data_IF_216776215259
#
_entry.id   IF_216776215259
#
_cell.length_a   1.000
_cell.length_b   1.000
_cell.length_c   1.000
_cell.angle_alpha   90.00
_cell.angle_beta   90.00
_cell.angle_gamma   90.00
#
_symmetry.space_group_name_H-M   'P 1'
#
loop_
_entity.id
_entity.type
_entity.pdbx_description
1 polymer ?
#
# COMPACT_ATOMS: atom_id res chain seq x y z
N UNK A 1 19.04 -1.55 4.85
CA UNK A 1 20.24 -2.36 4.63
C UNK A 1 20.93 -1.93 3.67
N UNK A 2 22.12 -1.76 3.82
CA UNK A 2 23.48 -1.52 2.57
C UNK A 2 23.36 -2.47 1.89
N UNK A 3 24.04 -2.65 0.80
CA UNK A 3 25.07 -3.66 0.23
C UNK A 3 23.63 -4.59 -0.73
N UNK A 4 22.24 -4.44 -0.77
CA UNK A 4 21.80 -5.39 -1.29
C UNK A 4 21.81 -5.14 -3.24
N UNK A 5 22.43 -4.00 -3.55
CA UNK A 5 22.71 -3.34 -4.52
C UNK A 5 23.78 -4.14 -5.15
N UNK A 6 24.44 -4.47 -4.47
CA UNK A 6 25.94 -5.54 -4.67
C UNK A 6 25.58 -7.07 -4.72
N UNK A 7 24.35 -7.69 -4.70
CA UNK A 7 23.88 -9.30 -4.46
C UNK A 7 24.00 -9.76 -5.91
N UNK A 8 24.54 -10.92 -6.32
CA UNK A 8 24.05 -11.61 -7.07
C UNK A 8 23.19 -12.27 -7.49
N UNK A 9 21.98 -11.88 -6.81
CA UNK A 9 20.45 -12.64 -7.00
C UNK A 9 19.69 -11.22 -7.25
N UNK A 10 18.78 -11.83 -7.98
CA UNK A 10 17.51 -10.98 -8.02
C UNK A 10 17.36 -10.56 -7.30
N UNK A 11 16.88 -8.85 -7.33
CA UNK A 11 16.32 -8.35 -5.98
C UNK A 11 14.66 -8.27 -6.63
N UNK A 12 13.68 -8.56 -5.68
CA UNK A 12 12.36 -8.43 -5.97
C UNK A 12 12.09 -6.83 -4.49
N UNK A 13 11.12 -6.24 -5.17
CA UNK A 13 10.19 -5.40 -4.16
C UNK A 13 8.71 -5.27 -4.37
N UNK A 14 8.17 -5.36 -3.03
CA UNK A 14 6.54 -5.56 -3.80
C UNK A 14 6.41 -4.05 -2.13
N UNK A 15 6.09 -3.20 -2.87
CA UNK A 15 5.66 -1.92 -2.39
C UNK A 15 4.18 -1.48 -2.30
N UNK A 16 3.96 -1.34 -0.73
CA UNK A 16 3.02 -1.01 -0.41
C UNK A 16 2.15 0.26 -0.12
N UNK A 17 2.69 1.31 0.42
CA UNK A 17 2.18 2.42 0.75
C UNK A 17 2.96 3.39 0.39
N UNK A 18 3.29 2.95 -1.02
CA UNK A 18 3.96 4.50 -1.99
C UNK A 18 3.35 5.78 -1.73
N UNK A 19 1.97 5.96 -1.79
CA UNK A 19 1.42 7.02 -1.79
C UNK A 19 1.43 7.54 -0.11
N UNK A 20 2.07 6.71 0.70
CA UNK A 20 2.52 7.64 1.98
C UNK A 20 4.13 7.66 2.01
N UNK A 21 5.12 7.22 1.18
CA UNK A 21 6.16 6.73 1.45
C UNK A 21 6.98 7.43 0.17
N UNK A 22 6.27 7.75 -0.88
CA UNK A 22 7.29 8.39 -2.28
C UNK A 22 8.39 9.03 -2.02
N UNK A 23 8.36 9.88 -0.79
CA UNK A 23 9.36 10.67 -0.72
C UNK A 23 10.92 10.09 -0.68
N UNK A 24 10.77 8.60 -0.10
CA UNK A 24 12.02 7.62 -0.18
C UNK A 24 12.22 6.62 -1.74
N UNK A 25 10.48 6.11 -1.72
CA UNK A 25 10.26 5.08 -2.81
C UNK A 25 11.31 5.32 -3.95
N UNK A 26 10.99 6.21 -4.50
CA UNK A 26 11.70 6.51 -5.66
C UNK A 26 12.87 6.50 -5.79
N UNK A 27 13.40 6.47 -4.68
CA UNK A 27 15.16 6.50 -4.25
C UNK A 27 15.60 5.29 -4.12
N UNK A 28 14.28 4.58 -3.03
CA UNK A 28 14.78 3.33 -3.54
C UNK A 28 14.82 2.09 -3.88
N UNK A 29 13.91 2.41 -5.46
CA UNK A 29 13.51 1.81 -6.36
C UNK A 29 14.84 1.28 -7.37
N UNK A 30 15.14 2.20 -7.40
CA UNK A 30 16.62 1.72 -8.21
C UNK A 30 17.53 0.56 -7.73
N UNK A 31 17.44 0.52 -6.43
CA UNK A 31 18.36 -1.11 -5.97
C UNK A 31 17.76 -2.35 -6.36
N UNK A 32 16.54 -2.77 -7.04
CA UNK A 32 15.68 -3.60 -7.12
C UNK A 32 15.62 -3.96 -9.06
N UNK A 33 15.74 -5.33 -8.80
CA UNK A 33 15.60 -5.53 -10.90
C UNK A 33 13.69 -6.18 -11.23
N UNK A 34 13.11 -5.79 -10.16
CA UNK A 34 11.70 -6.52 -10.29
C UNK A 34 10.80 -5.51 -9.37
N UNK A 35 10.22 -4.93 -9.68
CA UNK A 35 9.27 -4.02 -8.18
C UNK A 35 7.87 -4.12 -8.77
N UNK A 36 7.01 -4.96 -7.85
CA UNK A 36 5.63 -4.57 -7.61
C UNK A 36 4.84 -3.53 -6.71
N UNK A 37 4.36 -2.70 -7.46
CA UNK A 37 3.10 -1.63 -6.93
C UNK A 37 2.10 -2.11 -6.50
N UNK A 38 1.51 -1.94 -5.42
CA UNK A 38 0.57 -2.25 -4.80
C UNK A 38 -0.88 -0.97 -5.08
N UNK A 39 -0.22 -0.16 -5.43
CA UNK A 39 -1.17 1.43 -6.26
C UNK A 39 -0.88 1.46 -7.08
N UNK A 40 -1.86 1.63 -8.17
CA UNK A 40 -1.64 1.95 -10.07
C UNK A 40 -1.06 3.31 -10.16
N UNK A 41 -1.57 4.20 -9.67
CA UNK A 41 -0.95 5.68 -10.06
C UNK A 41 -0.15 6.23 -9.55
N UNK A 42 0.74 4.94 -8.93
CA UNK A 42 2.20 5.49 -8.19
C UNK A 42 3.20 4.57 -8.34
N UNK A 43 2.91 3.55 -9.95
CA UNK A 43 4.46 3.25 -10.53
C UNK A 43 5.09 4.27 -10.76
N UNK A 44 5.12 5.09 -11.22
CA UNK A 44 6.02 6.38 -11.93
C UNK A 44 6.82 6.74 -10.91
N UNK A 45 6.83 7.00 -9.31
CA UNK A 45 6.80 6.84 -8.45
C UNK A 45 8.57 6.19 -8.38
N UNK A 46 8.08 4.62 -8.85
CA UNK A 46 9.44 3.83 -8.66
C UNK A 46 10.42 3.75 -10.47
N UNK A 47 10.05 4.44 -10.50
CA UNK A 47 10.41 4.51 -12.27
C UNK A 47 11.87 5.05 -12.54
N UNK A 48 12.77 5.64 -11.33
CA UNK A 48 13.86 6.14 -11.88
C UNK A 48 14.91 5.20 -12.29
N UNK A 49 14.88 3.96 -13.01
CA UNK A 49 15.54 3.09 -12.90
C UNK A 49 15.42 2.39 -13.50
N UNK A 50 13.65 2.45 -14.49
CA UNK A 50 12.60 1.92 -15.30
C UNK A 50 13.68 1.33 -16.76
N UNK A 51 14.49 1.43 -17.09
CA UNK A 51 14.91 1.04 -18.41
C UNK A 51 15.98 -0.59 -18.29
N UNK A 52 16.04 -0.57 -16.65
CA UNK A 52 17.03 -1.64 -16.03
C UNK A 52 16.06 -2.51 -15.35
N UNK A 53 14.64 -2.63 -15.17
CA UNK A 53 13.42 -3.11 -14.19
C UNK A 53 12.70 -3.17 -14.76
N UNK A 54 11.88 -4.35 -14.46
CA UNK A 54 10.30 -4.87 -13.86
C UNK A 54 9.79 -4.06 -13.23
N UNK A 55 8.86 -3.14 -13.89
CA UNK A 55 7.83 -2.38 -13.11
C UNK A 55 6.42 -3.32 -13.50
N UNK A 56 5.74 -3.53 -12.06
CA UNK A 56 4.75 -4.44 -13.01
C UNK A 56 3.73 -4.26 -11.83
N UNK A 57 2.37 -3.25 -11.91
CA UNK A 57 1.23 -3.35 -11.11
C UNK A 57 0.93 -4.55 -10.20
N UNK A 58 1.01 -4.15 -8.95
CA UNK A 58 0.20 -5.89 -8.83
C UNK A 58 -0.41 -5.41 -7.03
N UNK A 59 -1.56 -5.78 -7.60
CA UNK A 59 -2.97 -4.91 -6.27
C UNK A 59 -2.48 -5.78 -5.07
N UNK A 60 -2.81 -5.45 -3.68
CA UNK A 60 -2.90 -6.14 -2.99
C UNK A 60 -4.08 -7.77 -2.68
N UNK A 61 -3.48 -7.82 -1.80
CA UNK A 61 -4.20 -9.55 -2.16
C UNK A 61 -4.89 -10.50 -0.29
N UNK A 62 -5.26 -10.92 -0.25
CA UNK A 62 -5.42 -11.99 0.93
C UNK A 62 -4.83 -13.26 1.44
N UNK A 63 -4.47 -13.66 2.57
CA UNK A 63 -4.12 -15.10 2.72
C UNK A 63 -4.95 -15.91 3.07
N UNK A 64 -5.32 -16.29 1.99
CA UNK A 64 -6.72 -17.29 2.18
C UNK A 64 -6.51 -19.13 3.48
N UNK A 65 -5.13 -19.12 3.88
CA UNK A 65 -5.30 -19.66 4.53
C UNK A 65 -5.80 -18.79 6.19
N UNK A 66 -5.86 -17.67 5.97
CA UNK A 66 -6.12 -17.09 7.66
C UNK A 66 -7.32 -16.35 7.05
N UNK A 67 -7.17 -15.57 6.03
CA UNK A 67 -9.00 -15.15 5.53
C UNK A 67 -9.98 -16.07 4.69
N UNK A 68 -10.78 -16.15 5.71
CA UNK A 68 -11.71 -17.40 5.13
C UNK A 68 -13.03 -16.98 5.62
N UNK A 69 -14.11 -17.48 4.74
CA UNK A 69 -15.91 -17.36 4.38
C UNK A 69 -16.20 -18.79 5.40
N UNK A 70 -16.54 -18.41 6.63
CA UNK A 70 -16.83 -19.08 7.88
C UNK A 70 -18.26 -19.71 7.85
N UNK A 71 -18.96 -19.52 6.82
CA UNK A 71 -20.12 -19.42 6.44
C UNK A 71 -21.07 -19.64 7.93
N UNK A 72 -20.69 -18.10 8.40
CA UNK A 72 -22.03 -17.83 9.76
C UNK A 72 -22.76 -16.80 9.30
N UNK A 73 -23.79 -16.80 10.34
CA UNK A 73 -24.99 -15.97 10.32
C UNK A 73 -24.73 -14.52 10.20
N UNK A 74 -25.44 -14.15 9.01
CA UNK A 74 -25.00 -12.52 8.53
C UNK A 74 -25.74 -11.56 9.68
N UNK A 75 -25.48 -11.35 10.78
CA UNK A 75 -26.59 -10.70 11.85
C UNK A 75 -26.11 -8.78 11.46
N UNK A 76 -24.65 -8.67 11.64
CA UNK A 76 -24.51 -7.68 11.56
C UNK A 76 -24.78 -6.46 10.14
N UNK A 77 -25.41 -5.39 10.31
CA UNK A 77 -26.23 -4.92 9.06
C UNK A 77 -24.57 -4.44 8.38
N UNK A 78 -24.11 -3.63 9.10
CA UNK A 78 -23.00 -2.76 8.46
C UNK A 78 -21.62 -2.81 9.67
N UNK A 79 -20.83 -3.20 9.25
CA UNK A 79 -19.06 -3.37 9.60
C UNK A 79 -18.09 -2.39 9.73
N UNK A 80 -17.68 -1.61 10.58
CA UNK A 80 -16.44 -1.41 9.75
C UNK A 80 -15.32 -1.82 11.00
N UNK A 81 -13.92 -2.59 10.66
CA UNK A 81 -12.94 -2.90 11.57
C UNK A 81 -11.57 -2.06 10.94
N UNK A 82 -11.27 -1.62 12.11
CA UNK A 82 -9.84 -0.67 11.17
C UNK A 82 -9.39 0.26 12.54
N UNK A 83 -8.18 1.13 12.22
CA UNK A 83 -7.59 2.17 13.47
C UNK A 83 -8.26 3.42 13.31
N UNK A 84 -8.96 3.83 14.16
CA UNK A 84 -9.49 5.15 14.75
C UNK A 84 -8.94 5.83 14.97
N UNK A 85 -7.79 6.42 15.12
CA UNK A 85 -6.98 7.00 15.96
C UNK A 85 -7.15 8.62 14.80
N UNK A 86 -7.55 9.62 15.65
CA UNK A 86 -7.88 11.15 14.86
C UNK A 86 -6.45 11.73 14.55
N UNK A 87 -5.01 11.14 15.37
CA UNK A 87 -3.64 11.56 14.50
C UNK A 87 -3.59 10.96 13.25
N UNK A 88 -3.60 9.94 13.46
CA UNK A 88 -3.41 9.56 11.88
C UNK A 88 -4.58 9.39 10.80
N UNK A 89 -5.63 9.66 11.20
CA UNK A 89 -6.58 9.94 9.69
C UNK A 89 -7.66 10.44 10.85
N UNK A 90 -7.75 11.68 10.54
CA UNK A 90 -9.04 12.86 10.95
C UNK A 90 -10.30 12.33 10.55
N UNK A 91 -10.10 12.04 9.22
CA UNK A 91 -11.03 12.08 8.12
C UNK A 91 -11.92 10.96 8.36
N UNK A 92 -11.34 9.84 8.69
CA UNK A 92 -12.24 8.58 9.30
C UNK A 92 -12.86 8.52 10.45
N UNK A 93 -12.03 9.49 11.50
CA UNK A 93 -12.36 9.40 12.33
C UNK A 93 -13.94 10.20 13.04
N UNK A 94 -13.95 11.14 12.04
CA UNK A 94 -15.05 12.08 11.73
C UNK A 94 -16.21 11.50 10.74
N UNK A 95 -16.01 11.12 9.90
CA UNK A 95 -16.75 10.23 9.11
C UNK A 95 -17.98 8.84 9.77
N UNK A 96 -16.89 8.20 10.69
CA UNK A 96 -17.77 7.14 11.21
C UNK A 96 -18.34 7.54 12.60
N UNK A 97 -17.95 8.59 13.34
CA UNK A 97 -18.42 9.18 14.54
C UNK A 97 -20.03 10.17 13.59
N UNK A 98 -19.92 10.50 12.68
CA UNK A 98 -21.25 11.06 11.88
C UNK A 98 -22.03 9.81 11.54
N UNK A 99 -21.61 8.67 10.70
CA UNK A 99 -21.95 7.87 11.12
C UNK A 99 -22.89 6.71 11.81
N UNK A 100 -22.28 6.99 13.07
CA UNK A 100 -22.67 5.96 13.90
C UNK A 100 -23.83 6.72 14.75
N UNK A 101 -23.79 8.12 14.86
CA UNK A 101 -25.14 8.86 15.32
C UNK A 101 -26.35 8.64 14.26
N UNK A 102 -26.36 8.13 13.43
CA UNK A 102 -27.54 8.05 11.94
C UNK A 102 -27.63 6.97 11.31
N UNK A 103 -26.96 6.07 11.83
CA UNK A 103 -27.10 4.09 11.37
C UNK A 103 -26.81 3.40 11.59
N UNK A 104 -27.15 2.16 12.44
CA UNK A 104 -26.49 1.12 12.72
C UNK A 104 -24.97 0.26 12.30
N UNK A 105 -23.80 0.83 13.09
CA UNK A 105 -23.19 -0.04 12.30
C UNK A 105 -22.04 -0.28 13.53
N UNK A 106 -21.69 -1.35 13.23
CA UNK A 106 -20.59 -1.82 14.64
C UNK A 106 -19.44 -1.78 13.99
N UNK A 107 -18.69 -0.77 14.80
CA UNK A 107 -16.82 -0.27 14.59
C UNK A 107 -16.26 -0.84 15.96
N UNK A 108 -14.88 -1.77 14.94
CA UNK A 108 -14.42 -2.11 15.77
C UNK A 108 -12.43 -1.82 15.34
N UNK A 109 -11.65 -2.03 16.30
CA UNK A 109 -10.30 -2.40 15.96
C UNK A 109 -9.76 -3.87 16.49
N UNK A 110 -8.87 -4.07 15.61
CA UNK A 110 -8.05 -5.40 15.48
C UNK A 110 -8.52 -6.50 14.79
N UNK A 111 -8.48 -7.40 15.44
CA UNK A 111 -8.93 -8.64 14.44
C UNK A 111 -10.53 -8.70 13.73
N UNK A 112 -10.27 -8.87 12.77
CA UNK A 112 -11.38 -8.59 11.41
C UNK A 112 -12.51 -9.70 11.16
N UNK A 113 -11.78 -10.92 11.17
CA UNK A 113 -12.46 -12.27 10.32
C UNK A 113 -13.83 -12.66 10.90
N UNK A 114 -13.95 -12.63 12.37
CA UNK A 114 -15.29 -12.87 12.98
C UNK A 114 -16.66 -12.07 12.54
N UNK A 115 -15.74 -10.34 12.37
CA UNK A 115 -16.74 -9.47 12.23
C UNK A 115 -17.05 -9.14 10.86
N UNK A 116 -16.26 -9.65 9.94
CA UNK A 116 -16.71 -9.76 8.52
C UNK A 116 -17.57 -10.81 8.32
N UNK A 117 -17.30 -12.06 8.50
CA UNK A 117 -18.46 -13.19 8.37
C UNK A 117 -19.45 -13.23 8.87
N UNK A 118 -19.63 -12.11 10.22
CA UNK A 118 -21.32 -11.83 10.47
C UNK A 118 -22.03 -10.27 10.15
N UNK A 119 -20.90 -9.81 9.09
CA UNK A 119 -21.28 -8.73 8.50
C UNK A 119 -22.26 -9.14 7.17
N UNK A 120 -23.48 -8.32 6.89
CA UNK A 120 -23.73 -8.10 5.78
C UNK A 120 -23.52 -7.30 5.03
N UNK A 121 -22.74 -5.88 4.98
CA UNK A 121 -22.14 -5.19 4.72
C UNK A 121 -20.60 -4.84 5.13
N UNK A 122 -20.10 -4.67 4.49
CA UNK A 122 -18.06 -4.06 5.51
C UNK A 122 -18.41 -2.75 4.66
N UNK A 123 -18.19 -1.86 5.53
CA UNK A 123 -17.93 -0.76 5.00
C UNK A 123 -15.72 -0.05 4.74
N UNK A 124 -15.93 0.15 3.70
CA UNK A 124 -14.00 0.58 3.69
C UNK A 124 -13.94 2.22 3.47
N UNK A 125 -12.97 2.66 4.21
CA UNK A 125 -12.69 4.26 4.58
C UNK A 125 -11.06 3.89 3.46
N UNK A 126 -10.53 4.79 2.78
CA UNK A 126 -8.98 4.29 2.45
C UNK A 126 -8.26 5.42 2.91
N UNK A 127 -7.24 5.65 2.91
CA UNK A 127 -6.40 6.68 3.50
C UNK A 127 -5.83 7.01 2.24
N UNK A 128 -5.68 8.52 1.51
CA UNK A 128 -5.84 9.31 0.59
C UNK A 128 -5.61 8.34 -1.14
N UNK A 129 -6.75 7.76 -0.75
CA UNK A 129 -7.52 6.97 -1.99
C UNK A 129 -6.87 5.42 -2.39
N UNK A 130 -6.03 4.94 -1.41
CA UNK A 130 -5.76 3.38 -1.61
C UNK A 130 -6.61 2.42 -1.82
N UNK A 131 -5.65 1.43 -2.48
CA UNK A 131 -6.89 0.39 -2.56
C UNK A 131 -5.90 -0.81 -1.38
N UNK A 132 -6.70 -0.36 -0.43
CA UNK A 132 -6.31 -1.21 0.97
C UNK A 132 -6.53 -2.51 1.23
N UNK A 133 -5.91 -3.16 2.09
CA UNK A 133 -5.92 -5.05 2.12
C UNK A 133 -7.63 -5.23 2.73
N UNK A 134 -8.25 -4.33 3.32
CA UNK A 134 -10.16 -4.11 3.87
C UNK A 134 -10.55 -4.58 2.75
N UNK A 135 -10.08 -3.95 1.41
CA UNK A 135 -10.81 -4.19 0.11
C UNK A 135 -11.25 -5.85 -0.11
N UNK A 136 -10.01 -5.87 -0.34
CA UNK A 136 -9.78 -8.04 -0.24
C UNK A 136 -10.49 -8.77 1.24
N UNK A 137 -10.02 -8.45 1.80
CA UNK A 137 -10.65 -9.17 3.18
C UNK A 137 -11.73 -8.68 3.43
N UNK A 138 -12.91 -8.03 3.28
CA UNK A 138 -14.50 -7.71 3.38
C UNK A 138 -15.41 -9.29 2.06
N UNK A 139 -14.36 -9.06 1.10
CA UNK A 139 -15.07 -9.62 -0.08
C UNK A 139 -14.61 -11.14 0.43
N UNK A 140 -13.35 -11.73 0.62
CA UNK A 140 -13.11 -12.94 0.83
C UNK A 140 -13.93 -13.50 2.31
N UNK A 141 -14.57 -12.62 3.10
CA UNK A 141 -15.39 -12.95 4.07
C UNK A 141 -16.44 -12.93 3.65
N UNK A 142 -17.17 -12.93 2.15
CA UNK A 142 -18.08 -13.12 1.91
C UNK A 142 -19.14 -12.14 1.77
N UNK A 143 -18.66 -11.29 2.57
CA UNK A 143 -19.29 -9.40 2.99
C UNK A 143 -19.50 -9.00 1.46
N UNK A 144 -20.75 -8.00 1.47
CA UNK A 144 -21.19 -6.93 0.52
C UNK A 144 -19.93 -6.00 0.96
N UNK A 145 -18.89 -5.53 0.14
CA UNK A 145 -18.25 -4.31 -0.07
C UNK A 145 -18.63 -3.06 -0.31
N UNK A 146 -18.75 -2.51 0.91
CA UNK A 146 -19.20 -0.89 0.34
C UNK A 146 -17.76 -0.15 0.80
N UNK A 147 -17.49 0.41 -0.72
CA UNK A 147 -16.04 1.10 -0.78
C UNK A 147 -16.14 2.56 -1.13
N UNK A 148 -15.35 3.45 -1.00
CA UNK A 148 -15.47 4.84 -1.80
C UNK A 148 -15.04 4.37 -3.04
N UNK A 149 -15.41 5.48 -3.85
CA UNK A 149 -14.88 5.41 -5.18
C UNK A 149 -13.11 6.18 -4.95
N UNK A 150 -12.51 5.77 -5.74
CA UNK A 150 -11.22 5.77 -5.61
C UNK A 150 -10.23 5.42 -6.54
N UNK A 151 -8.88 6.17 -6.81
CA UNK A 151 -7.98 5.81 -8.00
C UNK A 151 -7.29 4.97 -7.62
N UNK A 152 -5.93 4.71 -7.95
CA UNK A 152 -5.44 3.43 -7.77
C UNK A 152 -6.03 2.55 -8.49
N UNK A 153 -7.03 2.24 -9.52
CA UNK A 153 -7.32 1.13 -10.58
C UNK A 153 -8.27 0.33 -9.25
N UNK A 154 -8.74 0.90 -8.54
CA UNK A 154 -10.09 0.08 -7.99
C UNK A 154 -10.95 0.03 -8.76
N UNK A 155 -11.83 0.50 -10.31
CA UNK A 155 -12.75 0.61 -10.40
C UNK A 155 -11.89 -0.55 -11.64
N UNK A 156 -10.69 -0.50 -12.09
CA UNK A 156 -10.45 -1.98 -12.90
C UNK A 156 -9.92 -3.33 -12.52
N UNK A 157 -10.42 -3.24 -10.93
CA UNK A 157 -10.25 -4.48 -10.61
C UNK A 157 -11.78 -5.21 -10.25
N UNK A 158 -12.55 -4.13 -10.10
CA UNK A 158 -14.00 -4.45 -9.26
C UNK A 158 -14.83 -3.07 -9.74
N UNK A 159 -16.22 -4.14 -9.63
CA UNK A 159 -17.06 -2.77 -10.80
C UNK A 159 -18.45 -2.59 -9.58
N UNK A 160 -18.71 -1.11 -9.56
CA UNK A 160 -20.18 -0.64 -8.81
C UNK A 160 -21.34 -1.73 -9.25
N UNK A 161 -22.04 -1.98 -8.06
CA UNK A 161 -23.17 -2.64 -8.28
C UNK A 161 -22.86 -4.04 -9.02
N UNK A 162 -21.74 -4.76 -9.07
CA UNK A 162 -21.33 -5.84 -9.73
C UNK A 162 -20.57 -6.84 -8.96
N UNK A 163 -19.55 -6.69 -8.64
CA UNK A 163 -18.33 -7.09 -7.27
C UNK A 163 -18.23 -6.42 -5.83
N UNK A 164 -18.76 -5.12 -6.25
CA UNK A 164 -18.93 -4.38 -4.56
C UNK A 164 -19.30 -2.97 -4.97
N UNK A 165 -20.08 -2.31 -4.30
CA UNK A 165 -20.82 -1.20 -4.31
C UNK A 165 -19.94 -0.11 -3.46
N UNK A 166 -20.30 1.15 -4.60
CA UNK A 166 -19.14 2.64 -4.39
C UNK A 166 -19.99 3.59 -3.34
N UNK A 167 -19.79 4.52 -2.64
CA UNK A 167 -20.18 6.01 -2.02
C UNK A 167 -18.90 7.19 -2.40
N UNK A 168 -19.28 7.82 -2.86
CA UNK A 168 -18.45 9.00 -3.19
C UNK A 168 -17.84 9.89 -1.52
N UNK A 169 -16.26 9.97 -1.51
CA UNK A 169 -15.89 10.41 -0.68
C UNK A 169 -15.96 10.98 0.43
N UNK A 170 -16.14 10.65 1.64
CA UNK A 170 -16.69 11.73 2.77
C UNK A 170 -18.46 11.93 2.62
N UNK A 171 -18.98 11.50 1.64
CA UNK A 171 -20.77 11.44 2.05
C UNK A 171 -21.17 10.34 3.21
N UNK A 172 -21.49 10.87 3.92
CA UNK A 172 -22.53 9.55 5.02
C UNK A 172 -24.05 9.54 4.36
N UNK A 173 -24.22 10.61 3.84
CA UNK A 173 -25.29 10.66 3.53
C UNK A 173 -26.21 9.37 2.20
N UNK A 174 -24.98 9.30 1.79
CA UNK A 174 -24.63 8.13 0.26
C UNK A 174 -24.06 6.51 0.66
N UNK A 175 -23.34 6.90 1.87
CA UNK A 175 -23.18 5.39 2.63
C UNK A 175 -24.30 4.72 3.14
N UNK A 176 -25.15 5.81 3.71
CA UNK A 176 -26.18 5.04 4.50
C UNK A 176 -27.42 5.22 3.75
N UNK A 177 -27.47 5.76 2.20
CA UNK A 177 -28.29 5.60 0.94
C UNK A 177 -28.15 3.98 0.29
N UNK A 178 -26.92 3.64 0.32
CA UNK A 178 -26.35 2.23 -0.33
C UNK A 178 -26.53 1.29 0.91
N UNK A 179 -26.25 1.76 2.01
CA UNK A 179 -26.36 0.21 3.43
C UNK A 179 -27.60 0.07 2.99
N UNK A 180 -28.90 0.82 3.41
CA UNK A 180 -30.06 0.68 3.28
C UNK A 180 -30.69 0.43 2.00
N UNK A 181 -30.40 0.36 1.06
CA UNK A 181 -30.93 -0.30 -0.31
C UNK A 181 -30.26 -1.37 -0.20
N UNK A 182 -29.22 -1.98 0.26
CA UNK A 182 -28.74 -3.61 -0.10
C UNK A 182 -28.96 -3.98 0.91
N UNK A 183 -29.49 -3.55 2.19
CA UNK A 183 -30.54 -3.99 3.88
C UNK A 183 -31.77 -4.29 3.37
N UNK A 184 -32.47 -3.98 2.10
CA UNK A 184 -33.78 -4.15 1.56
C UNK A 184 -34.12 -5.34 0.25
N UNK A 185 -32.74 -4.96 -0.39
CA UNK A 185 -32.51 -6.09 -1.36
C UNK A 185 -31.36 -7.10 -1.36
N UNK A 186 -32.24 -8.20 -0.43
CA UNK A 186 -30.88 -9.43 0.18
C UNK A 186 -30.37 -9.74 -0.94
N UNK A 187 -31.28 -10.40 -2.12
CA UNK A 187 -30.56 -11.16 -3.23
C UNK A 187 -29.88 -10.58 -4.26
N UNK A 188 -29.71 -9.36 -4.58
CA UNK A 188 -29.09 -8.73 -5.16
C UNK A 188 -27.54 -7.86 -4.13
N UNK A 189 -27.57 -7.55 -3.02
CA UNK A 189 -26.25 -7.88 -2.07
C UNK A 189 -25.44 -9.18 -2.03
N UNK A 190 -26.37 -10.70 -1.96
CA UNK A 190 -26.13 -11.62 -2.11
C UNK A 190 -25.28 -11.97 -3.30
N UNK A 191 -25.97 -11.57 -4.27
CA UNK A 191 -24.99 -11.47 -5.78
C UNK A 191 -23.75 -10.88 -5.49
N UNK A 192 -24.23 -10.12 -5.32
CA UNK A 192 -22.99 -8.47 -5.58
C UNK A 192 -21.69 -9.23 -4.60
N UNK A 193 -22.12 -9.24 -3.42
CA UNK A 193 -21.41 -10.44 -2.27
C UNK A 193 -20.56 -11.45 -3.07
N UNK A 194 -21.07 -12.54 -3.58
CA UNK A 194 -20.63 -13.41 -3.92
C UNK A 194 -19.76 -13.74 -5.25
N UNK A 195 -20.20 -12.19 -6.05
CA UNK A 195 -19.17 -11.72 -7.39
C UNK A 195 -17.96 -11.27 -6.74
N UNK A 196 -17.54 -10.78 -5.91
CA UNK A 196 -16.62 -10.08 -5.11
C UNK A 196 -16.08 -10.96 -4.65
N UNK A 197 -16.55 -12.35 -3.76
CA UNK A 197 -15.80 -13.20 -3.12
C UNK A 197 -15.04 -14.12 -4.73
N UNK A 198 -15.76 -14.27 -5.29
CA UNK A 198 -15.28 -15.34 -6.60
C UNK A 198 -13.91 -14.20 -7.13
N UNK A 199 -14.46 -13.05 -7.06
CA UNK A 199 -12.92 -12.21 -8.23
C UNK A 199 -11.67 -12.21 -7.39
N UNK A 200 -12.12 -12.03 -5.74
CA UNK A 200 -10.86 -12.17 -5.22
C UNK A 200 -9.95 -13.43 -4.86
N UNK A 201 -11.01 -14.30 -4.85
CA UNK A 201 -10.68 -15.66 -4.52
C UNK A 201 -9.40 -16.28 -5.72
N UNK A 202 -10.17 -15.88 -7.35
CA UNK A 202 -9.88 -16.04 -8.43
C UNK A 202 -8.41 -15.19 -8.63
N UNK A 203 -8.16 -14.09 -8.53
CA UNK A 203 -7.34 -13.06 -8.93
C UNK A 203 -6.17 -12.66 -7.72
N UNK A 204 -7.04 -12.81 -6.31
CA UNK A 204 -6.03 -11.76 -5.00
C UNK A 204 -5.95 -12.67 -4.00
N UNK A 205 -5.29 -13.46 -4.34
CA UNK A 205 -4.33 -14.50 -3.23
C UNK A 205 -3.08 -14.04 -3.01
N UNK A 206 -2.88 -14.67 -2.58
CA UNK A 206 -0.87 -14.83 -1.85
C UNK A 206 -0.30 -15.82 -2.73
N UNK A 207 -1.40 -17.02 -2.83
CA UNK A 207 -0.71 -18.09 -4.61
C UNK A 207 -0.34 -16.87 -5.62
N UNK A 208 -1.91 -16.29 -6.09
CA UNK A 208 -1.68 -15.46 -7.04
C UNK A 208 -0.38 -14.97 -7.80
N UNK A 209 -0.01 -14.18 -5.65
CA UNK A 209 1.12 -12.99 -6.15
C UNK A 209 2.15 -14.11 -5.73
N UNK A 210 2.46 -15.06 -5.51
CA UNK A 210 3.51 -15.89 -5.45
C UNK A 210 4.20 -16.18 -6.67
N UNK A 211 3.08 -16.72 -7.60
CA UNK A 211 2.55 -17.17 -9.13
C UNK A 211 3.42 -16.16 -9.94
N UNK A 212 3.00 -14.97 -10.06
CA UNK A 212 3.47 -13.83 -10.39
C UNK A 212 4.34 -13.46 -10.20
N UNK A 213 5.59 -13.48 -9.37
CA UNK A 213 6.84 -13.43 -8.69
C UNK A 213 7.70 -14.45 -9.57
N UNK A 214 7.09 -15.69 -9.65
CA UNK A 214 7.55 -16.67 -10.11
C UNK A 214 7.63 -16.75 -11.20
N UNK A 215 6.68 -16.07 -11.97
CA UNK A 215 6.85 -15.81 -13.69
C UNK A 215 7.80 -14.85 -13.60
N UNK A 216 7.77 -13.64 -13.50
CA UNK A 216 8.91 -12.24 -13.50
C UNK A 216 10.20 -12.87 -13.46
N UNK A 217 10.81 -13.84 -12.97
CA UNK A 217 11.52 -14.53 -12.73
C UNK A 217 12.13 -15.61 -13.49
N UNK A 218 10.82 -15.65 -14.20
CA UNK A 218 11.35 -16.37 -15.18
C UNK A 218 12.42 -15.43 -16.86
N UNK A 219 12.01 -14.03 -16.54
CA UNK A 219 12.31 -13.10 -17.79
C UNK A 219 13.55 -13.49 -17.88
N UNK A 220 13.73 -13.29 -19.43
CA UNK A 220 14.92 -13.70 -20.06
C UNK A 220 15.71 -12.29 -20.31
N UNK A 221 15.25 -11.84 -19.63
CA UNK A 221 15.88 -10.17 -19.65
C UNK A 221 16.61 -9.80 -18.21
N UNK A 222 16.23 -10.87 -17.53
CA UNK A 222 16.90 -10.54 -15.69
C UNK A 222 18.28 -10.50 -15.67
N UNK A 223 18.88 -11.48 -15.94
CA UNK A 223 20.46 -11.18 -16.20
C UNK A 223 21.09 -10.41 -16.82
N UNK A 224 20.30 -9.61 -17.56
CA UNK A 224 20.88 -8.15 -18.39
C UNK A 224 20.39 -7.43 -16.98
N UNK A 225 19.25 -7.29 -16.82
CA UNK A 225 18.92 -6.22 -15.76
C UNK A 225 20.02 -6.44 -13.97
N UNK A 226 20.15 -7.56 -13.89
CA UNK A 226 21.42 -7.94 -12.31
C UNK A 226 22.82 -7.09 -13.27
N UNK A 227 22.87 -7.34 -14.48
CA UNK A 227 24.59 -6.57 -14.91
C UNK A 227 24.44 -5.25 -14.60
N UNK A 228 23.28 -4.59 -15.27
CA UNK A 228 22.91 -3.44 -15.29
C UNK A 228 23.19 -2.81 -13.81
N UNK A 229 22.52 -3.50 -13.13
CA UNK A 229 22.18 -2.77 -11.21
C UNK A 229 24.05 -2.72 -11.05
N UNK A 230 25.11 -3.84 -11.21
CA UNK A 230 26.40 -3.50 -10.58
C UNK A 230 26.96 -2.86 -11.48
N UNK A 231 26.78 -2.42 -12.50
CA UNK A 231 27.17 -1.53 -13.53
C UNK A 231 26.86 0.51 -13.01
N UNK A 232 25.74 0.10 -12.26
CA UNK A 232 25.25 1.55 -11.88
C UNK A 232 25.05 1.39 -10.50
N UNK A 233 26.26 0.46 -10.00
CA UNK A 233 26.25 0.74 -8.27
C UNK A 233 26.48 2.15 -7.62
N UNK A 234 27.15 3.02 -8.35
CA UNK A 234 27.94 4.17 -7.76
C UNK A 234 26.30 5.23 -7.77
N UNK A 235 25.59 5.16 -9.01
CA UNK A 235 24.21 5.85 -9.29
C UNK A 235 23.32 5.26 -7.64
N UNK A 236 22.97 3.87 -7.75
CA UNK A 236 22.35 3.62 -6.77
C UNK A 236 22.94 4.08 -5.17
N UNK A 237 23.99 4.04 -4.91
CA UNK A 237 24.47 4.88 -3.28
C UNK A 237 24.45 5.63 -3.19
N UNK A 238 24.51 6.75 -4.60
CA UNK A 238 23.97 8.05 -4.42
C UNK A 238 22.68 7.84 -4.23
N UNK A 239 21.99 7.67 -4.86
CA UNK A 239 20.01 7.19 -4.35
C UNK A 239 19.64 6.74 -3.22
N UNK A 240 20.70 6.13 -2.60
CA UNK A 240 20.50 5.52 -0.98
C UNK A 240 20.79 6.88 0.17
N UNK A 241 21.69 7.85 0.13
CA UNK A 241 22.02 8.60 0.71
C UNK A 241 20.58 9.71 0.88
N UNK A 242 19.70 9.77 -0.48
CA UNK A 242 18.91 10.42 -0.37
C UNK A 242 17.62 9.70 0.27
N UNK A 243 17.47 8.17 0.59
CA UNK A 243 16.61 7.32 1.19
C UNK A 243 16.74 7.50 2.61
N UNK A 244 18.35 7.22 3.18
CA UNK A 244 18.56 7.67 4.17
C UNK A 244 18.34 9.00 5.07
N UNK A 245 18.68 9.94 4.01
CA UNK A 245 18.04 11.90 4.37
C UNK A 245 16.96 11.80 5.02
N UNK A 246 15.84 10.81 3.70
CA UNK A 246 14.43 11.28 4.17
C UNK A 246 13.98 9.95 5.47
N UNK A 247 14.46 9.47 6.06
CA UNK A 247 14.11 8.38 6.73
C UNK A 247 14.55 8.82 8.17
N UNK A 248 15.89 9.55 7.93
CA UNK A 248 16.31 10.61 9.35
C UNK A 248 15.46 11.83 9.30
N UNK A 249 14.94 12.41 8.78
CA UNK A 249 13.84 13.54 8.60
C UNK A 249 12.62 13.07 9.84
N UNK A 250 11.86 11.75 8.60
CA UNK A 250 11.03 10.98 9.21
C UNK A 250 10.79 10.69 11.02
N UNK A 251 12.02 10.14 11.04
CA UNK A 251 12.36 10.18 12.37
C UNK A 251 12.27 11.27 13.26
N UNK A 252 13.08 12.27 12.70
CA UNK A 252 12.83 13.72 13.35
C UNK A 252 11.69 13.96 13.68
N UNK A 253 10.51 14.05 13.13
CA UNK A 253 9.06 14.21 12.90
C UNK A 253 8.47 13.59 14.30
N UNK A 254 8.82 12.21 14.00
CA UNK A 254 8.16 11.03 14.21
C UNK A 254 8.98 11.79 16.08
N UNK A 255 10.26 11.51 16.34
CA UNK A 255 10.31 11.66 17.72
C UNK A 255 9.89 13.51 18.27
N UNK A 256 9.53 14.43 17.93
CA UNK A 256 8.84 15.76 18.29
C UNK A 256 7.96 15.51 18.56
N UNK A 257 6.81 14.66 17.98
CA UNK A 257 5.56 14.14 18.37
C UNK A 257 5.74 13.03 19.28
N UNK A 258 6.51 13.33 20.08
CA UNK A 258 6.70 12.15 21.90
C UNK A 258 7.24 13.61 22.52
N UNK A 259 6.74 13.13 23.72
CA UNK A 259 7.04 13.78 24.89
C UNK A 259 8.82 14.15 24.93
N UNK A 260 9.43 15.23 25.22
CA UNK A 260 10.72 15.29 25.05
C UNK A 260 11.27 14.43 26.52
N UNK A 261 12.42 13.68 26.03
CA UNK A 261 13.08 13.06 26.92
C UNK A 261 12.29 11.94 27.38
N UNK A 262 11.36 11.52 26.71
CA UNK A 262 10.73 10.19 26.55
C UNK A 262 11.76 9.18 26.04
N UNK A 263 11.33 7.74 26.72
CA UNK A 263 12.21 6.87 25.69
C UNK A 263 11.64 6.33 24.47
N UNK A 264 10.62 6.80 24.14
CA UNK A 264 10.21 6.37 22.45
C UNK A 264 11.13 8.05 21.44
N UNK A 265 11.05 9.01 22.68
CA UNK A 265 11.79 10.12 21.92
C UNK A 265 13.21 10.03 21.85
N UNK A 266 13.73 9.83 22.62
CA UNK A 266 15.40 9.48 22.62
C UNK A 266 15.61 8.08 21.38
N UNK A 267 14.83 6.57 21.59
CA UNK A 267 15.15 5.65 20.83
C UNK A 267 14.86 6.25 19.30
N UNK A 268 13.86 7.26 19.01
CA UNK A 268 13.37 7.50 17.64
C UNK A 268 14.58 8.22 17.43
N UNK A 269 14.96 9.36 18.09
CA UNK A 269 16.07 10.57 17.99
C UNK A 269 17.51 9.31 17.35
N UNK A 270 17.49 8.87 18.06
CA UNK A 270 19.28 7.66 17.99
C UNK A 270 19.29 7.15 16.75
N UNK A 271 17.93 6.81 16.21
CA UNK A 271 17.65 6.62 14.61
C UNK A 271 17.84 6.82 13.80
N UNK A 272 17.78 8.42 13.92
CA UNK A 272 17.64 9.51 12.91
C UNK A 272 19.11 10.06 12.76
N UNK A 273 19.88 9.92 13.91
CA UNK A 273 21.48 10.15 13.78
C UNK A 273 22.21 8.87 13.39
N UNK A 274 21.81 7.67 13.55
CA UNK A 274 22.14 7.07 12.67
C UNK A 274 22.08 6.64 11.48
N UNK A 275 20.54 7.10 10.91
CA UNK A 275 20.36 7.46 9.19
C UNK A 275 21.31 8.70 8.96
N UNK A 276 21.57 9.67 9.61
CA UNK A 276 22.21 10.61 8.94
C UNK A 276 24.03 9.81 9.12
N UNK A 277 24.35 9.43 10.13
CA UNK A 277 25.53 8.71 9.72
C UNK A 277 26.07 8.11 8.69
N UNK A 278 24.93 6.95 7.92
CA UNK A 278 24.84 5.89 7.09
C UNK A 278 24.97 7.14 5.34
N UNK A 279 24.01 8.52 5.53
CA UNK A 279 24.24 8.97 4.51
C UNK A 279 25.40 9.97 4.10
N UNK A 280 25.79 10.59 5.19
CA UNK A 280 27.14 11.15 4.85
C UNK A 280 28.77 10.25 4.48
N UNK A 281 28.42 8.66 5.14
CA UNK A 281 29.43 7.80 5.35
C UNK A 281 29.42 7.90 3.39
N UNK A 282 28.40 6.84 3.09
CA UNK A 282 28.10 6.88 1.53
C UNK A 282 28.28 8.11 0.88
N UNK A 283 28.40 9.11 1.10
CA UNK A 283 28.36 10.58 0.37
C UNK A 283 30.03 10.81 0.23
N UNK A 284 30.69 10.71 1.50
CA UNK A 284 32.28 10.51 1.80
C UNK A 284 32.75 9.46 0.65
N UNK A 285 32.53 8.53 0.81
CA UNK A 285 32.97 7.01 -0.05
C UNK A 285 32.54 7.38 -1.62
N UNK A 286 31.56 8.38 -1.91
CA UNK A 286 31.64 8.62 -3.37
C UNK A 286 31.72 9.89 -3.89
N UNK A 287 32.35 10.88 -2.82
CA UNK A 287 33.12 12.13 -3.05
C UNK A 287 33.76 12.04 -4.23
N UNK A 288 34.74 11.36 -4.56
CA UNK A 288 35.56 11.49 -6.03
C UNK A 288 34.52 10.87 -7.49
N UNK A 289 33.80 10.72 -6.95
CA UNK A 289 33.12 10.43 -8.06
C UNK A 289 31.76 11.77 -8.67
N UNK A 290 31.73 12.57 -7.49
CA UNK A 290 30.59 13.77 -7.47
C UNK A 290 30.16 14.13 -8.33
N UNK A 291 30.68 14.55 -9.30
CA UNK A 291 30.54 15.36 -10.78
C UNK A 291 30.35 14.68 -12.26
N UNK A 292 30.61 12.72 -11.97
CA UNK A 292 29.74 11.82 -12.60
C UNK A 292 28.43 12.06 -12.05
N UNK A 293 27.81 11.79 -10.79
CA UNK A 293 26.91 11.66 -10.34
C UNK A 293 25.78 12.99 -10.36
N UNK A 294 26.62 13.43 -10.94
CA UNK A 294 25.26 15.28 -10.66
C UNK A 294 24.71 15.22 -11.75
N UNK A 295 25.27 15.05 -13.28
CA UNK A 295 24.97 14.78 -14.69
C UNK A 295 24.07 14.13 -14.40
N UNK A 296 23.99 13.21 -14.40
CA UNK A 296 22.39 12.32 -14.19
C UNK A 296 21.09 12.79 -13.48
N UNK A 297 21.80 13.77 -12.42
CA UNK A 297 20.18 14.21 -11.57
C UNK A 297 19.67 15.23 -12.44
N UNK A 298 20.32 15.87 -13.11
CA UNK A 298 19.93 17.34 -14.02
C UNK A 298 19.30 16.85 -15.52
N UNK A 299 19.42 15.47 -15.68
CA UNK A 299 18.79 14.84 -16.98
C UNK A 299 17.65 14.41 -16.46
N UNK A 300 17.02 14.01 -14.94
CA UNK A 300 16.18 13.52 -14.93
C UNK A 300 14.70 14.60 -14.61
N UNK A 301 15.37 15.50 -14.04
CA UNK A 301 14.51 16.59 -14.16
C UNK A 301 13.51 17.08 -14.87
N UNK A 302 13.95 17.10 -16.03
CA UNK A 302 13.65 17.43 -17.60
C UNK A 302 12.46 16.66 -17.73
N UNK A 303 12.64 14.77 -17.62
CA UNK A 303 11.70 13.75 -18.25
C UNK A 303 10.78 13.42 -17.31
N UNK A 304 10.21 14.26 -16.18
CA UNK A 304 9.26 14.50 -15.05
C UNK A 304 8.09 16.19 -15.10
N UNK A 305 8.19 16.62 -16.09
CA UNK A 305 7.67 17.84 -16.49
C UNK A 305 6.36 17.77 -17.35
#
# INVERSE_FOLDING_TARGET
MIGLESLPIPLVWYTIDTHLHASWHRYYAPVFDIILVAQQDWQSTCALARHRQILQWAPLFINSRQTKHLNLAREIPLAFVGTMNARLNPKRVQLIEHLVKRYPITVQSGPFLDTFNRAKIVLNQSINGDVNFRTFEAMACGALLLTERSPNGLADLFRDGRECAYYEPGNVDHIIEQAEYYAHHQEERERVAHAGYTAVMEAHTSLHRAQLIMDLLKSPHLPSMMNQRHLDQANIQWYLTKVYQACAQRCEQAAMANPEHSPAFRRIGNLAEQYRLLSTTIQNTLAPFKEQLTATDTGMSREAS
#
